data_IF_156508566399
#
_entry.id   IF_156508566399
#
_cell.length_a   1.000
_cell.length_b   1.000
_cell.length_c   1.000
_cell.angle_alpha   90.00
_cell.angle_beta   90.00
_cell.angle_gamma   90.00
#
_symmetry.space_group_name_H-M   'P 1'
#
loop_
_entity.id
_entity.type
_entity.pdbx_description
1 polymer ?
#
# COMPACT_ATOMS: atom_id res chain seq x y z
N UNK A 1 17.99 -7.14 -2.93
CA UNK A 1 17.19 -6.67 -2.13
C UNK A 1 16.01 -7.20 -1.46
N UNK A 2 15.14 -7.65 -2.68
CA UNK A 2 13.97 -8.63 -2.20
C UNK A 2 14.05 -9.54 -1.14
N UNK A 3 14.75 -10.38 -1.38
CA UNK A 3 15.50 -11.49 -0.73
C UNK A 3 16.15 -11.11 0.53
N UNK A 4 16.48 -9.79 1.34
CA UNK A 4 16.89 -9.98 1.90
C UNK A 4 15.92 -9.88 3.43
N UNK A 5 15.05 -10.10 3.50
CA UNK A 5 14.60 -10.54 4.71
C UNK A 5 14.83 -12.01 4.75
N UNK A 6 14.49 -12.73 3.99
CA UNK A 6 14.64 -14.28 3.76
C UNK A 6 16.58 -14.46 4.19
N UNK A 7 17.43 -13.91 3.57
CA UNK A 7 19.14 -14.33 3.60
C UNK A 7 19.25 -13.71 5.57
N UNK A 8 18.44 -12.57 6.08
CA UNK A 8 18.40 -12.49 7.27
C UNK A 8 17.92 -13.63 8.12
N UNK A 9 16.71 -14.15 7.92
CA UNK A 9 16.45 -15.49 7.93
C UNK A 9 16.54 -16.66 8.22
N UNK A 10 18.32 -16.76 7.54
CA UNK A 10 18.84 -17.82 7.39
C UNK A 10 18.24 -18.88 6.24
N UNK A 11 17.45 -18.69 5.83
CA UNK A 11 16.93 -19.35 4.41
C UNK A 11 17.46 -19.93 3.51
N UNK A 12 17.49 -20.82 3.03
CA UNK A 12 18.10 -21.74 1.54
C UNK A 12 17.99 -21.20 0.37
N UNK A 13 18.79 -20.92 -0.51
CA UNK A 13 18.95 -20.03 -2.02
C UNK A 13 17.36 -20.68 -2.63
N UNK A 14 17.39 -22.13 -2.84
CA UNK A 14 16.42 -22.91 -3.05
C UNK A 14 15.04 -22.21 -2.51
N UNK A 15 14.58 -22.42 -1.13
CA UNK A 15 13.92 -21.47 -0.88
C UNK A 15 13.18 -19.73 -0.97
N UNK A 16 14.54 -19.28 -1.15
CA UNK A 16 14.09 -18.03 -1.33
C UNK A 16 14.02 -17.66 -3.39
N UNK A 17 14.47 -19.06 -3.73
CA UNK A 17 13.73 -18.49 -5.35
C UNK A 17 12.80 -18.92 -5.61
N UNK A 18 12.19 -20.14 -4.64
CA UNK A 18 10.89 -20.69 -5.20
C UNK A 18 9.64 -19.54 -4.41
N UNK A 19 9.92 -19.05 -3.41
CA UNK A 19 9.15 -17.76 -2.69
C UNK A 19 9.29 -16.75 -4.08
N UNK A 20 10.24 -16.41 -4.03
CA UNK A 20 10.25 -15.12 -5.04
C UNK A 20 9.84 -15.34 -6.76
N UNK A 21 9.77 -16.41 -7.13
CA UNK A 21 9.97 -16.62 -9.07
C UNK A 21 8.25 -16.21 -8.73
N UNK A 22 7.01 -16.85 -8.19
CA UNK A 22 6.07 -16.72 -7.75
C UNK A 22 5.28 -14.92 -8.03
N UNK A 23 6.06 -14.19 -6.77
CA UNK A 23 5.65 -13.28 -6.40
C UNK A 23 6.14 -12.68 -7.14
N UNK A 24 7.40 -12.31 -7.81
CA UNK A 24 8.05 -11.65 -9.14
C UNK A 24 7.02 -11.62 -10.26
N UNK A 25 6.66 -12.54 -10.98
CA UNK A 25 5.37 -12.54 -11.79
C UNK A 25 3.74 -11.74 -11.23
N UNK A 26 3.57 -12.01 -10.36
CA UNK A 26 2.13 -11.05 -9.71
C UNK A 26 2.54 -9.91 -9.68
N UNK A 27 3.93 -9.62 -9.46
CA UNK A 27 3.96 -7.62 -9.03
C UNK A 27 4.36 -7.26 -10.57
N UNK A 28 4.63 -8.25 -11.24
CA UNK A 28 4.95 -7.95 -12.45
C UNK A 28 6.41 -6.95 -12.57
N UNK A 29 7.10 -7.67 -11.58
CA UNK A 29 8.86 -7.05 -11.50
C UNK A 29 9.74 -8.21 -12.05
N UNK A 30 9.39 -9.27 -12.53
CA UNK A 30 10.55 -10.01 -13.26
C UNK A 30 11.65 -9.50 -13.93
N UNK A 31 11.23 -8.19 -15.07
CA UNK A 31 12.48 -7.51 -15.78
C UNK A 31 12.93 -6.64 -14.75
N UNK A 32 12.97 -6.45 -13.53
CA UNK A 32 13.25 -5.46 -12.33
C UNK A 32 14.52 -6.17 -11.64
N UNK A 33 14.52 -7.86 -11.22
CA UNK A 33 15.20 -8.69 -10.33
C UNK A 33 16.82 -8.84 -10.74
N UNK A 34 17.20 -8.06 -12.26
CA UNK A 34 18.89 -8.08 -12.10
C UNK A 34 19.33 -6.38 -12.44
N UNK A 35 18.28 -5.94 -12.05
CA UNK A 35 18.36 -3.86 -11.74
C UNK A 35 18.89 -3.65 -10.87
N UNK A 36 19.46 -2.24 -11.03
CA UNK A 36 19.93 -1.79 -9.62
C UNK A 36 18.82 -0.50 -9.10
N UNK A 37 18.90 -0.41 -8.11
CA UNK A 37 17.54 0.74 -8.14
C UNK A 37 17.50 1.95 -8.28
N UNK A 38 19.11 2.80 -9.33
CA UNK A 38 18.94 3.71 -9.82
C UNK A 38 18.34 3.50 -11.32
N UNK A 39 18.27 2.14 -12.16
CA UNK A 39 18.08 2.07 -13.05
C UNK A 39 15.97 1.38 -13.56
N UNK A 40 15.68 1.87 -12.07
CA UNK A 40 14.48 1.27 -11.62
C UNK A 40 13.65 2.94 -11.48
N UNK A 41 12.10 3.09 -12.33
CA UNK A 41 11.40 4.63 -11.73
C UNK A 41 11.13 4.30 -10.40
N UNK A 42 10.31 5.29 -9.60
CA UNK A 42 9.70 5.50 -8.64
C UNK A 42 8.78 4.16 -7.96
N UNK A 43 7.87 4.04 -8.94
CA UNK A 43 7.06 2.89 -9.12
C UNK A 43 7.32 1.90 -8.82
N UNK A 44 7.84 1.49 -9.76
CA UNK A 44 8.78 0.36 -9.64
C UNK A 44 10.13 0.00 -8.68
N UNK A 45 10.53 0.84 -8.20
CA UNK A 45 10.79 0.71 -6.55
C UNK A 45 9.48 0.45 -5.25
N UNK A 46 8.66 1.25 -5.53
CA UNK A 46 7.54 0.61 -4.62
C UNK A 46 7.58 -0.74 -4.93
N UNK A 47 6.79 -1.12 -6.39
CA UNK A 47 6.63 -2.54 -6.68
C UNK A 47 7.36 -3.69 -5.94
N UNK A 48 9.15 -3.11 -6.01
CA UNK A 48 9.98 -3.95 -5.03
C UNK A 48 10.17 -4.24 -4.05
N UNK A 49 9.61 -2.85 -3.18
CA UNK A 49 9.30 -2.75 -1.94
C UNK A 49 8.31 -4.08 -1.32
N UNK A 50 7.12 -3.47 -1.81
CA UNK A 50 5.66 -4.29 -1.85
C UNK A 50 6.17 -6.12 -2.16
N UNK A 51 7.04 -6.61 -3.12
CA UNK A 51 7.31 -7.64 -2.92
C UNK A 51 8.58 -8.15 -1.78
N UNK A 52 9.36 -7.09 -1.19
CA UNK A 52 10.25 -7.32 0.00
C UNK A 52 9.47 -7.65 1.22
N UNK A 53 8.47 -7.26 1.26
CA UNK A 53 7.26 -6.90 2.49
C UNK A 53 6.72 -8.29 2.37
N UNK A 54 6.02 -8.71 1.34
CA UNK A 54 5.49 -10.07 0.91
C UNK A 54 6.30 -11.60 1.26
N UNK A 55 7.74 -11.16 0.64
CA UNK A 55 8.01 -12.59 0.17
C UNK A 55 8.33 -13.45 2.02
N UNK A 56 8.13 -13.05 2.63
CA UNK A 56 8.18 -13.39 4.51
C UNK A 56 7.13 -14.00 4.38
N UNK A 57 5.77 -13.88 3.49
CA UNK A 57 4.63 -13.95 4.05
C UNK A 57 3.57 -13.39 5.46
N UNK A 58 3.66 -12.43 5.12
CA UNK A 58 3.19 -11.55 6.33
C UNK A 58 1.92 -11.66 6.49
N UNK A 59 1.61 -11.85 8.03
CA UNK A 59 -0.57 -11.55 8.43
C UNK A 59 -0.75 -10.30 7.85
N UNK A 60 0.09 -9.04 8.21
CA UNK A 60 -0.28 -7.93 7.54
C UNK A 60 0.39 -6.87 6.94
N UNK A 61 0.37 -5.96 6.03
CA UNK A 61 1.06 -5.56 4.97
C UNK A 61 0.67 -3.90 5.67
N UNK A 62 1.90 -3.03 5.97
CA UNK A 62 2.17 -2.09 6.63
C UNK A 62 2.47 -0.98 5.23
N UNK A 63 1.79 0.12 4.85
CA UNK A 63 2.53 0.70 3.99
C UNK A 63 2.05 1.86 4.71
N UNK A 64 3.25 2.92 4.80
CA UNK A 64 3.33 4.18 5.01
C UNK A 64 3.78 5.20 3.99
N UNK A 65 2.61 6.28 3.75
CA UNK A 65 2.76 6.99 2.63
C UNK A 65 3.43 6.59 1.14
N UNK A 66 2.37 5.25 0.64
CA UNK A 66 3.17 4.58 -0.30
C UNK A 66 3.12 5.18 -1.70
N UNK A 67 2.37 5.83 -2.07
CA UNK A 67 1.76 7.26 -2.76
C UNK A 67 2.50 8.15 -3.20
N UNK A 68 3.48 8.93 -2.17
CA UNK A 68 3.79 10.41 -1.68
C UNK A 68 4.66 10.70 -2.61
N UNK A 69 5.71 9.85 -3.63
CA UNK A 69 6.71 10.17 -4.60
C UNK A 69 6.65 9.63 -5.78
N UNK A 70 4.96 9.60 -5.94
CA UNK A 70 4.53 8.82 -7.66
C UNK A 70 3.95 9.90 -8.21
N UNK A 71 4.17 10.08 -9.72
CA UNK A 71 3.20 10.49 -10.38
C UNK A 71 1.92 10.11 -10.29
N UNK A 72 0.88 10.05 -11.01
CA UNK A 72 -0.77 9.81 -10.71
C UNK A 72 -0.84 8.55 -11.64
N UNK A 73 0.02 7.96 -12.62
CA UNK A 73 -0.17 6.68 -13.36
C UNK A 73 0.40 5.61 -12.51
N UNK A 74 1.64 6.09 -11.55
CA UNK A 74 2.26 5.22 -10.92
C UNK A 74 1.74 4.92 -9.46
N UNK A 75 1.18 5.63 -9.47
CA UNK A 75 -0.01 5.84 -7.96
C UNK A 75 -1.21 5.00 -8.57
N UNK A 76 -2.03 5.03 -9.52
CA UNK A 76 -2.89 4.27 -9.73
C UNK A 76 -2.74 2.82 -10.07
N UNK A 77 -1.50 2.33 -10.61
CA UNK A 77 -0.87 1.63 -10.96
C UNK A 77 -0.58 0.33 -9.21
N UNK A 78 0.16 1.50 -7.98
CA UNK A 78 0.26 0.75 -7.11
C UNK A 78 -1.31 0.68 -6.52
N UNK A 79 -1.62 1.34 -6.17
CA UNK A 79 -3.13 1.35 -5.55
C UNK A 79 -4.08 0.32 -5.98
N UNK A 80 -4.06 0.22 -7.75
CA UNK A 80 -4.58 -1.43 -8.03
C UNK A 80 -3.81 -2.93 -7.50
N UNK A 81 -2.47 -2.60 -7.49
CA UNK A 81 -1.87 -3.60 -6.49
C UNK A 81 -2.16 -3.94 -5.42
N UNK A 82 -2.41 -3.27 -4.57
CA UNK A 82 -2.95 -3.37 -3.23
C UNK A 82 -4.13 -3.63 -3.09
N UNK A 83 -5.11 -3.34 -4.29
CA UNK A 83 -6.14 -4.10 -4.03
C UNK A 83 -6.51 -5.35 -4.60
N UNK A 84 -5.43 -5.43 -5.25
CA UNK A 84 -5.01 -7.47 -5.76
C UNK A 84 -4.79 -7.90 -4.49
N UNK A 85 -3.85 -7.40 -3.68
CA UNK A 85 -2.93 -8.10 -2.88
C UNK A 85 -4.00 -8.12 -2.20
N UNK A 86 -5.05 -7.24 -1.88
CA UNK A 86 -6.43 -7.58 -0.37
C UNK A 86 -7.09 -8.50 -0.93
N UNK A 87 -7.51 -8.54 -2.13
CA UNK A 87 -8.58 -9.58 -2.66
C UNK A 87 -7.99 -10.96 -2.47
N UNK A 88 -6.29 -10.89 -2.60
CA UNK A 88 -6.35 -12.65 -2.33
C UNK A 88 -5.90 -12.75 -0.95
N UNK A 89 -6.19 -12.07 -0.20
CA UNK A 89 -6.82 -12.42 1.08
C UNK A 89 -5.49 -11.44 2.04
N UNK A 90 -4.51 -11.36 1.80
CA UNK A 90 -3.76 -10.33 2.60
C UNK A 90 -4.20 -8.90 3.11
N UNK A 91 -4.47 -8.72 4.49
CA UNK A 91 -4.58 -7.86 5.20
C UNK A 91 -3.73 -6.45 5.59
N UNK A 92 -4.20 -5.35 4.85
CA UNK A 92 -3.11 -4.52 4.30
C UNK A 92 -3.58 -3.14 5.04
N UNK A 93 -2.55 -2.31 5.81
CA UNK A 93 -2.94 -1.45 6.57
C UNK A 93 -2.23 -0.18 5.98
N UNK A 94 -2.76 0.98 5.39
CA UNK A 94 -2.03 2.34 4.85
C UNK A 94 -2.17 3.34 5.85
N UNK A 95 -1.14 4.27 6.38
CA UNK A 95 -1.06 5.14 6.52
C UNK A 95 -1.16 6.29 5.58
N UNK A 96 -1.69 7.15 5.08
CA UNK A 96 -1.76 8.15 3.65
C UNK A 96 -2.58 9.84 4.09
N UNK A 97 -2.11 10.66 3.49
CA UNK A 97 -2.55 11.93 3.51
C UNK A 97 -3.62 11.82 1.91
N UNK A 98 -3.81 10.97 1.18
CA UNK A 98 -3.76 10.62 -0.38
C UNK A 98 -5.73 10.67 0.14
N UNK A 99 -6.52 11.47 0.03
CA UNK A 99 -7.54 10.90 0.34
C UNK A 99 -7.95 10.00 -1.00
N UNK A 100 -7.64 9.90 -2.19
CA UNK A 100 -7.39 9.03 -3.30
C UNK A 100 -7.45 7.47 -3.16
N UNK A 101 -6.11 7.41 -1.83
CA UNK A 101 -5.30 6.12 -1.78
C UNK A 101 -6.46 5.89 -0.70
N UNK A 102 -7.18 7.00 0.24
CA UNK A 102 -7.75 6.33 1.56
C UNK A 102 -9.37 5.91 0.77
N UNK A 103 -9.25 6.29 -0.10
CA UNK A 103 -10.98 5.62 -1.09
C UNK A 103 -10.66 4.70 -1.58
N UNK A 104 -9.58 3.94 -1.63
CA UNK A 104 -9.35 2.33 -2.29
C UNK A 104 -9.55 1.40 -1.68
N UNK A 105 -9.85 1.99 0.12
CA UNK A 105 -9.72 1.03 0.81
C UNK A 105 -11.21 0.35 1.75
N UNK A 106 -11.74 -0.80 2.04
CA UNK A 106 -12.56 -0.84 2.89
C UNK A 106 -13.03 -0.04 4.04
N UNK A 107 -12.16 0.57 5.08
CA UNK A 107 -12.45 1.11 6.02
C UNK A 107 -10.92 2.38 6.35
N UNK A 108 -11.84 3.45 6.42
CA UNK A 108 -11.00 4.58 6.64
C UNK A 108 -10.83 5.22 8.36
N UNK A 109 -9.87 4.99 8.86
CA UNK A 109 -9.44 5.61 10.27
C UNK A 109 -9.04 6.98 10.51
N UNK A 110 -9.42 8.22 10.72
CA UNK A 110 -9.22 9.34 11.13
C UNK A 110 -8.54 9.33 12.13
N UNK A 111 -7.14 9.51 12.58
CA UNK A 111 -6.30 10.10 13.60
C UNK A 111 -6.23 11.32 13.95
N UNK A 112 -6.80 11.61 14.83
CA UNK A 112 -6.05 13.35 15.55
C UNK A 112 -5.98 13.05 16.69
N UNK A 113 -4.37 13.32 16.97
CA UNK A 113 -4.09 13.79 18.36
C UNK A 113 -3.73 12.30 19.75
N UNK A 114 -3.53 11.41 18.43
CA UNK A 114 -2.82 9.72 19.12
C UNK A 114 -4.43 9.57 19.07
N UNK A 115 -5.56 9.52 18.75
CA UNK A 115 -7.07 8.84 18.93
C UNK A 115 -7.47 8.84 17.38
N UNK A 116 -8.46 7.69 17.51
CA UNK A 116 -9.45 7.81 16.31
C UNK A 116 -10.30 8.51 16.59
N UNK A 117 -10.42 9.71 16.06
CA UNK A 117 -11.65 10.50 15.85
C UNK A 117 -12.77 10.15 14.94
N UNK A 118 -12.82 9.67 13.84
CA UNK A 118 -13.74 9.12 13.12
C UNK A 118 -13.33 7.81 12.83
N UNK A 119 -14.42 7.37 12.05
CA UNK A 119 -14.43 5.50 11.13
C UNK A 119 -15.38 6.11 10.19
N UNK A 120 -14.75 5.24 8.84
CA UNK A 120 -15.90 5.49 7.97
C UNK A 120 -15.66 3.95 7.10
N UNK A 121 -16.47 3.41 6.75
CA UNK A 121 -16.80 1.93 6.27
C UNK A 121 -16.89 2.21 4.73
N UNK A 122 -16.85 1.61 3.87
CA UNK A 122 -17.22 1.78 2.34
C UNK A 122 -18.50 0.97 2.28
N UNK A 123 -18.49 0.28 2.78
CA UNK A 123 -19.94 -0.68 2.19
C UNK A 123 -20.43 -0.86 0.81
N UNK A 124 -21.46 -0.39 0.55
CA UNK A 124 -21.58 -0.54 -1.03
C UNK A 124 -21.47 -0.05 -1.93
N UNK A 125 -20.33 1.17 -1.91
CA UNK A 125 -20.36 2.75 -2.34
C UNK A 125 -19.25 2.44 -3.24
N UNK A 126 -18.99 3.29 -4.41
CA UNK A 126 -18.26 2.94 -5.35
C UNK A 126 -16.75 3.70 -4.75
N UNK A 127 -16.02 3.78 -5.19
CA UNK A 127 -14.46 4.68 -5.13
C UNK A 127 -14.75 6.11 -4.98
N UNK A 128 -15.86 6.59 -6.22
CA UNK A 128 -16.21 8.01 -6.75
C UNK A 128 -16.89 8.75 -5.03
N UNK A 129 -18.07 7.70 -4.55
CA UNK A 129 -18.71 7.81 -3.72
C UNK A 129 -18.56 8.27 -2.08
N UNK A 130 -17.14 7.34 -2.28
CA UNK A 130 -16.65 6.65 -0.75
C UNK A 130 -15.04 8.17 -0.68
N UNK A 131 -14.56 8.42 -1.51
CA UNK A 131 -14.11 9.71 -1.81
C UNK A 131 -14.54 10.90 -1.74
N UNK A 132 -16.06 10.98 -2.14
CA UNK A 132 -16.50 12.22 -1.65
C UNK A 132 -17.16 12.41 -0.14
N UNK A 133 -17.14 11.33 0.37
CA UNK A 133 -17.59 10.94 1.61
C UNK A 133 -16.28 11.47 2.88
N UNK A 134 -15.09 10.64 2.45
CA UNK A 134 -13.91 11.38 3.03
C UNK A 134 -13.76 12.26 2.94
N UNK A 135 -13.47 13.11 1.75
CA UNK A 135 -12.88 14.50 1.71
C UNK A 135 -13.88 15.56 2.47
N UNK A 136 -15.12 15.30 2.84
CA UNK A 136 -16.24 16.01 3.40
C UNK A 136 -16.19 15.98 4.71
N UNK A 137 -15.86 14.52 5.44
CA UNK A 137 -15.51 14.33 6.65
C UNK A 137 -13.98 15.28 6.82
N UNK A 138 -13.44 15.07 5.82
CA UNK A 138 -12.12 15.63 6.19
C UNK A 138 -12.46 17.22 6.38
N UNK A 139 -12.51 18.16 5.51
CA UNK A 139 -13.63 19.58 5.44
C UNK A 139 -14.38 19.52 6.62
N UNK A 140 -15.49 18.97 7.47
CA UNK A 140 -15.81 19.07 8.82
C UNK A 140 -14.74 19.14 9.64
N UNK A 141 -13.84 18.08 9.98
CA UNK A 141 -12.96 17.97 10.77
C UNK A 141 -12.02 19.13 10.76
N UNK A 142 -11.92 19.63 10.18
CA UNK A 142 -10.91 21.14 9.68
C UNK A 142 -11.84 22.53 10.09
N UNK A 143 -13.07 22.57 9.74
CA UNK A 143 -13.74 23.61 10.51
C UNK A 143 -14.27 23.23 11.99
N UNK A 144 -14.19 22.58 12.55
CA UNK A 144 -15.05 22.14 13.57
C UNK A 144 -13.21 22.73 14.90
N UNK A 145 -12.60 22.73 14.52
CA UNK A 145 -11.32 22.95 15.08
C UNK A 145 -11.29 24.76 15.29
N UNK A 146 -11.95 25.47 15.03
CA UNK A 146 -11.72 26.81 15.16
C UNK A 146 -13.25 27.50 15.74
N UNK A 147 -13.79 26.77 16.78
CA UNK A 147 -14.60 27.12 17.84
C UNK A 147 -14.22 26.97 19.18
N UNK A 148 -13.28 26.86 19.68
CA UNK A 148 -13.79 26.83 21.10
C UNK A 148 -12.38 28.05 21.82
#
# INVERSE_FOLDING_TARGET
NICLPLVLAGKSRTEMRDRLAPLARDLGIEPLLKKYPYEVSGGQKQRAAVARALITRPQILLADEPTGALDSRSTDELLKLFAEINHAGQTVVMVTHSVRAASCASRVLFLRDGEVSLELTRGKDTDAQFYQCIADALTQQQTGGECA
#
